data_IF_324530574680
#
_entry.id   IF_324530574680
#
_cell.length_a   1.000
_cell.length_b   1.000
_cell.length_c   1.000
_cell.angle_alpha   90.00
_cell.angle_beta   90.00
_cell.angle_gamma   90.00
#
_symmetry.space_group_name_H-M   'P 1'
#
loop_
_entity.id
_entity.type
_entity.pdbx_description
1 polymer ?
#
# COMPACT_ATOMS: atom_id res chain seq x y z
N UNK A 1 21.52 -24.73 -49.98
CA UNK A 1 22.33 -24.17 -51.27
C UNK A 1 22.18 -22.73 -51.19
N UNK A 2 22.97 -22.38 -50.62
CA UNK A 2 24.76 -21.86 -51.44
C UNK A 2 23.96 -21.01 -52.57
N UNK A 3 24.08 -20.13 -52.92
CA UNK A 3 24.61 -19.00 -53.94
C UNK A 3 25.66 -18.05 -53.60
N UNK A 4 26.79 -18.34 -54.39
CA UNK A 4 28.18 -17.84 -54.35
C UNK A 4 28.27 -16.85 -55.31
N UNK A 5 28.94 -15.59 -55.09
CA UNK A 5 29.21 -14.51 -55.99
C UNK A 5 29.93 -14.81 -56.63
N UNK A 6 30.18 -13.91 -57.56
CA UNK A 6 30.67 -13.20 -58.94
C UNK A 6 31.78 -12.29 -58.79
N UNK A 7 32.87 -12.79 -58.83
CA UNK A 7 34.02 -11.62 -58.99
C UNK A 7 34.31 -10.94 -60.86
N UNK A 8 34.99 -9.98 -61.06
CA UNK A 8 36.10 -9.38 -60.50
C UNK A 8 36.55 -8.06 -61.43
N UNK A 9 36.71 -6.84 -61.14
CA UNK A 9 37.58 -5.52 -61.18
C UNK A 9 38.45 -5.77 -62.77
N UNK A 10 39.03 -4.81 -62.88
CA UNK A 10 39.30 -3.63 -63.04
C UNK A 10 39.12 -2.30 -64.30
N UNK A 11 39.52 -1.14 -63.32
CA UNK A 11 40.58 0.13 -64.50
C UNK A 11 40.80 1.02 -63.11
N UNK A 12 41.69 1.61 -63.78
CA UNK A 12 42.76 2.76 -63.13
C UNK A 12 42.55 3.80 -63.51
N UNK A 13 42.91 4.80 -62.45
CA UNK A 13 43.77 6.25 -62.80
C UNK A 13 43.31 7.13 -62.07
N UNK A 14 44.21 7.29 -60.70
CA UNK A 14 45.60 8.13 -60.54
C UNK A 14 45.06 9.77 -61.28
N UNK A 15 44.64 10.87 -60.17
CA UNK A 15 45.16 12.11 -59.92
C UNK A 15 44.76 12.47 -58.85
N UNK A 16 46.14 13.10 -58.23
CA UNK A 16 45.97 14.38 -57.61
C UNK A 16 45.76 15.11 -57.83
N UNK A 17 44.97 16.24 -56.90
CA UNK A 17 44.86 17.62 -57.09
C UNK A 17 44.15 17.96 -55.52
N UNK A 18 44.93 18.38 -54.78
CA UNK A 18 44.69 19.54 -53.81
C UNK A 18 44.27 20.94 -54.34
N UNK A 19 42.85 21.30 -53.41
CA UNK A 19 42.59 22.44 -54.21
C UNK A 19 41.63 23.09 -53.17
N UNK A 20 41.81 23.78 -51.88
CA UNK A 20 41.40 24.48 -50.80
C UNK A 20 40.38 25.06 -51.80
N UNK A 21 39.14 25.11 -51.46
CA UNK A 21 37.91 26.07 -51.28
C UNK A 21 37.43 26.56 -50.21
N UNK A 22 37.48 27.13 -49.40
CA UNK A 22 37.01 27.71 -48.06
C UNK A 22 35.49 28.47 -48.52
N UNK A 23 34.93 28.85 -47.37
CA UNK A 23 33.32 29.26 -47.38
C UNK A 23 32.24 28.36 -47.48
N UNK A 24 31.17 27.87 -46.71
CA UNK A 24 30.65 28.70 -45.03
C UNK A 24 30.16 28.16 -44.09
N UNK A 25 30.57 28.66 -43.00
CA UNK A 25 29.84 28.12 -41.73
C UNK A 25 28.37 28.77 -41.46
N UNK A 26 27.05 28.05 -41.43
CA UNK A 26 25.83 28.51 -40.94
C UNK A 26 25.54 26.59 -40.50
N UNK A 27 25.44 26.41 -39.24
CA UNK A 27 24.77 26.60 -38.18
C UNK A 27 23.49 25.97 -38.27
N UNK A 28 23.35 24.95 -37.95
CA UNK A 28 22.00 24.52 -37.20
C UNK A 28 22.56 22.95 -36.96
N UNK A 29 23.39 22.60 -36.37
CA UNK A 29 23.29 21.33 -35.61
C UNK A 29 21.82 21.44 -34.66
N UNK A 30 21.20 20.86 -34.93
CA UNK A 30 20.17 20.72 -34.24
C UNK A 30 20.39 19.28 -33.21
N UNK A 31 21.30 19.87 -32.33
CA UNK A 31 21.82 18.65 -31.03
C UNK A 31 19.87 18.24 -30.23
N UNK A 32 19.94 17.26 -30.71
CA UNK A 32 18.56 16.59 -30.04
C UNK A 32 19.39 16.62 -28.82
N UNK A 33 18.93 16.92 -27.77
CA UNK A 33 19.29 17.12 -26.16
C UNK A 33 18.64 16.20 -25.85
N UNK A 34 19.30 15.43 -25.59
CA UNK A 34 18.60 13.93 -24.08
C UNK A 34 17.99 14.95 -23.90
N UNK A 35 16.18 14.28 -23.62
CA UNK A 35 15.72 14.36 -22.69
C UNK A 35 15.85 13.66 -21.75
N UNK A 36 16.38 14.04 -20.68
CA UNK A 36 16.79 13.23 -19.33
C UNK A 36 15.74 13.48 -18.54
N UNK A 37 14.41 12.80 -18.64
CA UNK A 37 13.52 12.62 -17.96
C UNK A 37 14.34 11.82 -16.27
N UNK A 38 14.71 12.86 -15.49
CA UNK A 38 14.92 12.47 -14.61
C UNK A 38 13.60 12.20 -13.71
N UNK A 39 13.33 11.24 -12.68
CA UNK A 39 12.45 10.43 -11.94
C UNK A 39 12.42 12.15 -10.88
N UNK A 40 11.62 13.26 -11.57
CA UNK A 40 11.86 14.50 -11.10
C UNK A 40 10.72 15.03 -10.37
N UNK A 41 10.50 14.24 -10.16
CA UNK A 41 8.44 13.88 -9.37
C UNK A 41 8.52 13.67 -7.85
N UNK A 42 8.02 14.13 -6.85
CA UNK A 42 8.15 13.35 -5.76
C UNK A 42 7.28 12.56 -5.46
N UNK A 43 7.26 11.14 -4.71
CA UNK A 43 6.53 10.09 -4.73
C UNK A 43 5.12 10.76 -3.53
N UNK A 44 4.29 9.97 -3.59
CA UNK A 44 3.13 10.51 -2.87
C UNK A 44 3.40 9.87 -1.31
N UNK A 45 4.53 8.77 -0.97
CA UNK A 45 4.77 8.84 0.14
C UNK A 45 5.95 10.02 0.44
N UNK A 46 7.16 10.68 -0.38
CA UNK A 46 7.43 12.00 0.23
C UNK A 46 6.99 13.24 0.15
N UNK A 47 5.73 12.98 -0.41
CA UNK A 47 4.78 14.40 -0.67
C UNK A 47 4.04 14.19 1.31
N UNK A 48 3.22 13.02 1.35
CA UNK A 48 2.90 12.35 2.57
C UNK A 48 3.48 13.19 3.95
N UNK A 49 4.97 13.06 3.49
CA UNK A 49 6.14 13.35 4.63
C UNK A 49 6.18 14.86 4.74
N UNK A 50 6.42 15.60 3.69
CA UNK A 50 6.29 17.13 3.62
C UNK A 50 5.28 17.53 3.68
N UNK A 51 4.53 17.71 4.53
CA UNK A 51 3.24 17.60 4.87
C UNK A 51 3.91 18.54 5.98
N UNK A 52 5.07 18.06 6.73
CA UNK A 52 5.10 19.12 8.36
C UNK A 52 6.23 20.03 7.52
N UNK A 53 6.59 20.47 6.42
CA UNK A 53 7.25 21.53 5.86
C UNK A 53 6.39 22.39 5.09
N UNK A 54 5.27 22.44 4.95
CA UNK A 54 5.24 22.67 3.83
C UNK A 54 3.85 23.87 4.67
N UNK A 55 3.78 25.12 3.83
CA UNK A 55 2.70 26.18 4.52
C UNK A 55 1.26 25.61 4.29
N UNK A 56 1.03 24.67 3.38
CA UNK A 56 -0.30 24.53 3.61
C UNK A 56 0.11 22.97 3.36
N UNK A 57 -0.52 22.05 4.25
CA UNK A 57 -0.97 20.87 4.08
C UNK A 57 -2.98 20.75 3.94
N UNK A 58 -3.42 20.42 3.39
CA UNK A 58 -5.05 20.32 3.54
C UNK A 58 -5.28 18.89 2.93
N UNK A 59 -6.19 18.55 3.94
CA UNK A 59 -6.93 17.45 2.89
C UNK A 59 -8.48 17.63 2.83
N UNK A 60 -9.13 17.32 1.96
CA UNK A 60 -10.21 17.96 1.50
C UNK A 60 -10.82 15.84 1.13
N UNK A 61 -11.53 15.89 1.78
CA UNK A 61 -12.15 14.84 2.00
C UNK A 61 -13.47 14.73 1.02
N UNK A 62 -13.97 13.50 0.48
CA UNK A 62 -15.02 13.41 -0.74
C UNK A 62 -15.65 12.10 -0.95
N UNK A 63 -15.58 11.18 0.66
CA UNK A 63 -16.37 9.99 0.63
C UNK A 63 -15.89 9.57 1.97
N UNK A 64 -16.98 8.72 2.69
CA UNK A 64 -16.64 8.16 4.08
C UNK A 64 -17.38 6.71 3.87
N UNK A 65 -16.94 5.72 4.39
CA UNK A 65 -17.58 4.54 4.93
C UNK A 65 -17.29 3.31 5.80
N UNK A 66 -18.50 3.09 6.42
CA UNK A 66 -17.43 1.95 7.77
C UNK A 66 -18.29 0.58 6.96
N UNK A 67 -17.44 -0.15 7.43
CA UNK A 67 -18.07 -2.25 6.96
C UNK A 67 -16.93 -2.64 7.69
N UNK A 68 -17.03 -3.86 7.74
CA UNK A 68 -16.30 -5.12 8.23
C UNK A 68 -15.08 -5.58 8.05
N UNK A 69 -14.24 -5.36 7.89
CA UNK A 69 -12.91 -6.23 7.54
C UNK A 69 -13.26 -7.40 6.70
N UNK A 70 -11.73 -7.97 6.55
CA UNK A 70 -11.45 -9.26 6.29
C UNK A 70 -11.64 -10.64 7.41
N UNK A 71 -12.43 -11.34 7.11
CA UNK A 71 -12.40 -11.93 8.73
C UNK A 71 -10.94 -13.29 8.30
N UNK A 72 -10.13 -13.47 9.97
CA UNK A 72 -8.92 -14.19 10.07
C UNK A 72 -9.17 -14.60 11.53
N UNK A 73 -8.41 -15.82 11.72
CA UNK A 73 -8.21 -16.58 12.87
C UNK A 73 -7.30 -15.54 14.09
N UNK A 74 -8.12 -15.43 15.30
CA UNK A 74 -7.26 -14.98 16.15
C UNK A 74 -7.69 -16.05 17.41
N UNK A 75 -6.03 -15.98 18.01
CA UNK A 75 -5.50 -16.89 18.87
C UNK A 75 -5.55 -18.24 18.39
N UNK A 76 -5.04 -19.29 19.20
CA UNK A 76 -4.82 -20.46 18.78
C UNK A 76 -6.10 -21.80 18.45
N UNK A 77 -5.50 -22.41 17.75
CA UNK A 77 -6.76 -23.43 17.53
C UNK A 77 -6.90 -24.50 18.36
N UNK A 78 -7.87 -24.56 19.35
CA UNK A 78 -8.56 -25.83 20.12
C UNK A 78 -8.44 -27.12 19.77
N UNK A 79 -7.79 -28.03 19.82
CA UNK A 79 -8.12 -29.77 19.56
C UNK A 79 -8.42 -30.27 20.84
N UNK A 80 -9.65 -30.92 20.12
CA UNK A 80 -10.04 -31.93 21.27
C UNK A 80 -9.49 -33.44 21.09
N UNK A 81 -8.62 -34.20 21.64
CA UNK A 81 -8.12 -35.46 21.36
C UNK A 81 -8.70 -36.32 22.39
N UNK A 82 -9.64 -36.12 23.19
CA UNK A 82 -10.46 -37.08 23.99
C UNK A 82 -11.50 -37.36 23.44
N UNK A 83 -12.39 -38.11 24.21
CA UNK A 83 -13.75 -38.78 23.52
C UNK A 83 -15.69 -38.11 24.34
N UNK A 84 -14.90 -36.81 24.76
CA UNK A 84 -16.00 -36.25 25.33
C UNK A 84 -15.85 -34.92 24.60
N UNK A 85 -16.82 -33.88 24.65
CA UNK A 85 -17.00 -32.72 24.52
C UNK A 85 -15.71 -32.03 25.82
N UNK A 86 -14.69 -30.78 25.48
CA UNK A 86 -14.10 -30.82 26.15
C UNK A 86 -13.98 -28.97 26.31
N UNK A 87 -13.96 -28.19 26.97
CA UNK A 87 -13.85 -26.90 27.06
C UNK A 87 -12.38 -26.59 27.37
N UNK A 88 -12.38 -25.60 26.43
CA UNK A 88 -11.12 -24.41 25.95
C UNK A 88 -11.29 -23.30 25.79
N UNK A 89 -10.47 -22.94 26.50
CA UNK A 89 -10.12 -21.51 27.47
C UNK A 89 -8.50 -20.85 25.61
N UNK A 90 -9.64 -19.86 25.05
CA UNK A 90 -8.58 -19.25 24.07
C UNK A 90 -8.80 -18.01 23.99
N UNK A 91 -7.15 -17.46 24.45
CA UNK A 91 -6.79 -15.84 25.00
C UNK A 91 -6.05 -15.78 23.40
N UNK A 92 -6.70 -14.42 22.91
CA UNK A 92 -5.96 -13.41 21.77
C UNK A 92 -5.89 -11.97 21.56
N UNK A 93 -4.86 -11.64 21.40
CA UNK A 93 -5.12 -10.36 21.09
C UNK A 93 -5.25 -9.80 19.35
N UNK A 94 -5.15 -9.01 19.07
CA UNK A 94 -5.17 -8.74 17.25
C UNK A 94 -5.20 -6.98 17.70
N UNK A 95 -4.12 -6.47 16.80
CA UNK A 95 -4.16 -5.19 16.69
C UNK A 95 -3.90 -4.90 15.29
N UNK A 96 -5.19 -4.05 14.59
CA UNK A 96 -5.64 -3.01 13.36
C UNK A 96 -4.68 -1.78 13.81
N UNK A 97 -3.93 -2.21 12.90
CA UNK A 97 -3.55 -0.57 12.34
C UNK A 97 -4.02 -0.06 10.70
N UNK A 98 -3.71 1.25 10.88
CA UNK A 98 -4.56 1.96 9.76
C UNK A 98 -3.69 1.66 8.21
N UNK A 99 -3.82 1.89 7.46
CA UNK A 99 -3.34 1.79 6.05
C UNK A 99 -3.97 3.13 5.19
N UNK A 100 -3.18 3.11 3.92
CA UNK A 100 -3.51 4.46 3.14
C UNK A 100 -3.17 4.09 1.62
N UNK A 101 -2.68 4.85 0.82
CA UNK A 101 -2.70 4.50 -0.43
C UNK A 101 -1.26 4.56 -0.74
N UNK A 102 -0.42 4.63 0.08
CA UNK A 102 1.18 4.39 0.71
C UNK A 102 1.35 2.77 1.26
N UNK A 103 0.56 2.59 1.32
CA UNK A 103 0.76 0.88 2.60
C UNK A 103 0.32 1.02 3.59
N UNK A 104 1.14 0.76 4.76
CA UNK A 104 0.83 0.73 6.08
C UNK A 104 1.11 2.51 6.55
N UNK A 105 0.32 2.86 7.72
CA UNK A 105 0.45 4.26 7.95
C UNK A 105 1.91 4.62 8.67
N UNK A 106 2.15 3.58 9.20
CA UNK A 106 3.62 4.12 10.10
C UNK A 106 4.66 4.41 9.27
N UNK A 107 4.75 4.62 7.98
CA UNK A 107 6.20 5.55 6.99
C UNK A 107 5.17 6.85 6.66
N UNK A 108 4.01 7.76 7.22
CA UNK A 108 3.30 8.33 6.44
C UNK A 108 3.66 9.36 8.11
N UNK A 109 4.19 10.67 8.07
CA UNK A 109 4.65 11.45 9.24
C UNK A 109 3.66 11.95 9.90
N UNK A 110 4.01 12.32 10.95
CA UNK A 110 2.77 12.76 12.04
C UNK A 110 1.73 13.73 11.99
N UNK A 111 2.74 14.84 11.30
CA UNK A 111 1.50 16.10 10.73
C UNK A 111 0.90 15.37 9.29
N UNK A 112 0.82 14.70 8.56
CA UNK A 112 0.35 14.05 7.77
C UNK A 112 -1.04 13.75 8.45
N UNK A 113 -1.12 12.84 9.52
CA UNK A 113 -2.25 11.87 9.90
C UNK A 113 -3.01 13.14 11.19
N UNK A 114 -1.84 13.98 11.71
CA UNK A 114 -2.98 14.78 12.54
C UNK A 114 -4.16 15.97 11.62
N UNK A 115 -3.86 16.38 10.19
CA UNK A 115 -4.11 16.87 9.61
C UNK A 115 -5.39 16.02 8.90
N UNK A 116 -5.12 14.82 8.58
CA UNK A 116 -5.98 13.79 8.30
C UNK A 116 -7.27 13.65 9.11
N UNK A 117 -6.86 13.44 10.50
CA UNK A 117 -8.07 13.09 11.42
C UNK A 117 -8.67 14.05 12.53
N UNK A 118 -7.84 15.13 12.17
CA UNK A 118 -9.08 16.61 12.33
C UNK A 118 -9.89 16.94 10.61
N UNK A 119 -9.31 16.35 9.58
CA UNK A 119 -10.39 16.83 8.61
C UNK A 119 -11.33 15.38 7.92
N UNK A 120 -11.67 14.75 9.12
CA UNK A 120 -11.83 13.58 8.85
C UNK A 120 -13.21 13.48 9.84
N UNK A 121 -13.35 14.22 10.80
CA UNK A 121 -13.87 14.60 12.47
C UNK A 121 -14.62 15.59 11.76
N UNK A 122 -14.42 16.66 11.14
CA UNK A 122 -14.92 17.84 10.95
C UNK A 122 -15.61 17.83 10.28
N UNK A 123 -15.69 16.53 9.10
CA UNK A 123 -16.58 16.86 7.96
C UNK A 123 -17.38 15.70 8.14
N UNK A 124 -17.11 14.62 8.54
CA UNK A 124 -18.23 13.72 9.08
C UNK A 124 -18.30 13.37 10.49
N UNK A 125 -18.37 13.80 11.58
CA UNK A 125 -17.93 13.87 12.70
C UNK A 125 -18.05 11.97 13.38
N UNK A 126 -16.57 12.17 12.65
CA UNK A 126 -16.52 10.27 12.90
C UNK A 126 -14.74 10.81 13.85
N UNK A 127 -14.31 9.92 14.27
CA UNK A 127 -13.10 9.69 15.24
C UNK A 127 -12.68 8.94 14.47
N UNK A 128 -10.92 8.81 14.13
CA UNK A 128 -10.00 8.49 13.68
C UNK A 128 -8.75 7.99 14.84
N UNK A 129 -8.50 6.62 14.72
CA UNK A 129 -7.25 6.30 15.17
C UNK A 129 -6.05 5.66 14.15
N UNK A 130 -4.93 5.83 14.40
CA UNK A 130 -3.93 4.82 13.67
C UNK A 130 -3.95 3.83 13.74
N UNK A 131 -4.28 3.15 14.87
CA UNK A 131 -3.96 1.64 15.49
C UNK A 131 -5.10 1.43 17.01
N UNK A 132 -5.74 0.39 16.85
CA UNK A 132 -6.41 0.11 18.03
C UNK A 132 -5.91 -1.90 18.36
N UNK A 133 -6.25 -2.18 19.34
CA UNK A 133 -5.69 -3.12 19.80
C UNK A 133 -6.66 -3.89 20.98
N UNK A 134 -7.57 -5.10 20.29
CA UNK A 134 -8.46 -5.74 21.03
C UNK A 134 -7.62 -6.82 21.72
N UNK A 135 -8.65 -7.45 22.90
CA UNK A 135 -7.65 -8.71 23.11
C UNK A 135 -9.26 -9.41 24.62
N UNK A 136 -9.13 -10.14 24.19
CA UNK A 136 -10.39 -11.29 24.71
C UNK A 136 -10.12 -12.78 25.45
N UNK A 137 -10.52 -13.03 26.23
CA UNK A 137 -10.38 -14.44 26.76
C UNK A 137 -12.10 -15.20 26.86
N UNK A 138 -11.76 -15.57 25.33
CA UNK A 138 -13.10 -17.04 25.23
C UNK A 138 -13.08 -18.38 25.75
N UNK A 139 -14.31 -18.85 26.36
CA UNK A 139 -14.09 -20.13 26.84
C UNK A 139 -15.00 -20.91 25.67
N UNK A 140 -14.57 -21.98 24.77
CA UNK A 140 -15.29 -22.64 24.04
C UNK A 140 -15.40 -24.16 24.17
N UNK A 141 -16.71 -24.79 23.92
CA UNK A 141 -16.71 -25.72 23.48
C UNK A 141 -16.30 -26.80 22.48
N UNK A 142 -15.75 -27.66 22.47
CA UNK A 142 -14.83 -28.67 20.82
C UNK A 142 -15.33 -29.79 21.49
N UNK A 143 -15.71 -30.22 20.17
CA UNK A 143 -16.79 -31.50 20.01
C UNK A 143 -15.22 -33.14 19.88
N UNK A 144 -15.66 -33.74 20.70
CA UNK A 144 -14.54 -35.24 20.41
C UNK A 144 -14.20 -35.67 19.20
N UNK A 145 -12.87 -35.18 19.09
CA UNK A 145 -11.94 -35.41 17.64
C UNK A 145 -12.01 -34.05 16.58
N UNK A 146 -12.26 -32.86 17.14
CA UNK A 146 -13.00 -31.72 16.43
C UNK A 146 -11.67 -30.56 16.75
N UNK A 147 -11.45 -29.66 16.22
CA UNK A 147 -10.48 -28.60 16.45
C UNK A 147 -11.68 -27.00 16.11
N UNK A 148 -11.28 -26.52 17.08
CA UNK A 148 -11.92 -24.71 17.31
C UNK A 148 -11.42 -24.00 16.99
N UNK A 149 -11.81 -23.00 16.68
CA UNK A 149 -10.88 -21.84 16.57
C UNK A 149 -11.77 -20.31 16.69
N UNK A 150 -11.29 -19.50 16.64
CA UNK A 150 -12.28 -17.65 16.92
C UNK A 150 -11.69 -17.43 15.39
N UNK A 151 -12.76 -17.05 14.37
CA UNK A 151 -12.44 -15.95 13.86
C UNK A 151 -13.36 -14.85 14.19
N UNK A 152 -12.29 -13.55 13.43
CA UNK A 152 -12.43 -12.47 14.05
C UNK A 152 -12.83 -11.50 12.44
N UNK A 153 -13.81 -10.99 12.56
CA UNK A 153 -13.81 -9.63 11.12
C UNK A 153 -14.12 -8.65 12.20
N UNK A 154 -12.76 -7.48 11.78
CA UNK A 154 -12.61 -6.18 12.51
C UNK A 154 -13.73 -5.13 12.36
N UNK A 155 -14.40 -4.17 12.90
CA UNK A 155 -15.11 -3.17 12.89
C UNK A 155 -13.98 -2.68 12.02
N UNK A 156 -14.45 -1.32 10.49
CA UNK A 156 -13.41 -0.73 9.71
C UNK A 156 -14.29 0.64 9.26
N UNK A 157 -13.21 1.86 9.36
CA UNK A 157 -13.82 2.59 8.10
C UNK A 157 -12.53 3.15 7.28
N UNK A 158 -13.17 4.03 6.07
CA UNK A 158 -12.20 4.16 5.68
C UNK A 158 -12.55 5.68 4.43
N UNK A 159 -11.76 6.78 4.83
CA UNK A 159 -12.17 7.86 3.79
C UNK A 159 -11.37 7.95 2.90
N UNK A 160 -11.72 9.05 1.95
CA UNK A 160 -11.08 9.00 0.25
C UNK A 160 -10.89 10.61 0.59
N UNK A 161 -10.14 11.21 -0.26
CA UNK A 161 -10.34 12.34 -1.27
C UNK A 161 -8.63 12.84 -1.95
N UNK A 162 -8.47 14.19 -1.59
CA UNK A 162 -6.89 14.00 -2.02
C UNK A 162 -6.32 15.44 -1.12
N UNK A 163 -5.02 15.10 -0.90
CA UNK A 163 -4.46 16.45 -0.61
C UNK A 163 -3.90 17.79 -1.40
N UNK A 164 -3.95 18.51 -1.05
CA UNK A 164 -2.98 20.25 -1.44
C UNK A 164 -2.11 20.40 -0.62
N UNK A 165 -0.81 20.79 -0.95
CA UNK A 165 0.10 21.01 -0.35
C UNK A 165 0.78 22.47 -1.31
N UNK A 166 1.11 23.35 -0.06
CA UNK A 166 1.69 24.48 -0.57
C UNK A 166 3.04 24.76 0.30
N UNK A 167 4.11 24.78 -0.78
CA UNK A 167 5.40 25.46 0.23
C UNK A 167 5.41 26.78 -0.29
N UNK A 168 6.09 27.71 0.28
CA UNK A 168 7.13 29.22 0.41
C UNK A 168 8.27 28.73 -0.45
N UNK A 169 8.77 27.74 -0.47
CA UNK A 169 10.23 27.56 -1.45
C UNK A 169 9.33 26.49 -2.43
N UNK A 170 10.12 26.32 -3.82
CA UNK A 170 9.70 25.07 -5.01
C UNK A 170 10.34 23.41 -3.87
N UNK A 171 9.49 22.98 -3.89
CA UNK A 171 9.76 21.32 -3.58
C UNK A 171 9.65 21.02 -5.05
N UNK A 172 10.84 19.98 -5.32
CA UNK A 172 11.05 19.28 -6.71
C UNK A 172 10.60 20.26 -8.04
N UNK A 173 10.79 21.38 -7.80
CA UNK A 173 10.59 22.85 -8.73
C UNK A 173 8.84 23.21 -8.48
N UNK A 174 8.20 22.31 -7.70
CA UNK A 174 6.55 23.24 -7.88
C UNK A 174 5.97 23.77 -6.42
N UNK A 175 5.63 24.54 -6.33
CA UNK A 175 5.08 25.36 -5.29
C UNK A 175 3.97 25.14 -4.63
N UNK A 176 3.11 23.81 -5.36
CA UNK A 176 1.44 23.63 -5.19
C UNK A 176 2.07 21.91 -5.01
N UNK A 177 1.29 21.25 -4.85
CA UNK A 177 1.12 19.89 -5.16
C UNK A 177 0.15 19.05 -4.92
N UNK A 178 -0.54 18.16 -5.51
CA UNK A 178 -1.95 17.57 -5.71
C UNK A 178 -1.76 16.14 -5.74
N UNK A 179 -2.53 15.53 -4.22
CA UNK A 179 -2.36 14.04 -4.36
C UNK A 179 -3.82 13.63 -4.29
N UNK A 180 -3.81 13.32 -5.82
CA UNK A 180 -5.67 12.73 -5.78
C UNK A 180 -6.04 11.26 -5.36
N UNK A 181 -6.83 11.16 -5.41
CA UNK A 181 -8.02 9.41 -5.11
C UNK A 181 -6.81 8.88 -3.32
N UNK A 182 -6.40 9.73 -2.67
CA UNK A 182 -6.16 9.54 -1.29
C UNK A 182 -6.86 8.63 -1.09
N UNK A 183 -6.90 7.52 -0.41
CA UNK A 183 -7.51 7.06 0.53
C UNK A 183 -6.99 6.40 1.91
N UNK A 184 -7.41 6.16 3.12
CA UNK A 184 -7.43 5.70 3.68
C UNK A 184 -8.13 4.63 4.84
N UNK A 185 -7.71 3.78 5.34
CA UNK A 185 -8.73 2.67 6.06
C UNK A 185 -8.27 2.17 7.53
N UNK A 186 -9.23 2.64 8.52
CA UNK A 186 -8.44 2.18 10.02
C UNK A 186 -9.58 0.96 10.87
N UNK A 187 -9.57 1.53 12.02
CA UNK A 187 -10.62 0.95 12.75
C UNK A 187 -11.47 1.64 12.85
N UNK A 188 -12.95 1.14 13.08
CA UNK A 188 -14.02 2.23 13.01
C UNK A 188 -14.40 2.45 14.90
N UNK A 189 -14.02 3.05 15.21
CA UNK A 189 -14.38 3.31 16.86
C UNK A 189 -15.98 3.93 17.14
N UNK A 190 -16.50 4.46 16.39
CA UNK A 190 -17.62 4.60 16.35
C UNK A 190 -18.51 4.00 16.17
N UNK A 191 -18.03 2.59 15.84
CA UNK A 191 -19.62 1.66 15.31
C UNK A 191 -18.46 0.15 15.70
N UNK A 192 -17.88 -0.07 16.10
CA UNK A 192 -17.14 -0.98 17.62
C UNK A 192 -18.09 -2.58 16.70
N UNK A 193 -19.40 -2.66 17.21
CA UNK A 193 -20.23 -3.43 16.61
C UNK A 193 -20.58 -3.99 15.72
N UNK A 194 -19.90 -3.23 14.31
CA UNK A 194 -19.86 -3.45 13.57
C UNK A 194 -18.65 -4.69 12.48
N UNK A 195 -18.03 -5.22 13.99
CA UNK A 195 -16.97 -6.56 13.91
C UNK A 195 -17.53 -7.67 14.14
N UNK A 196 -17.30 -8.75 14.51
CA UNK A 196 -17.27 -10.15 14.90
C UNK A 196 -16.67 -10.68 15.29
N UNK A 197 -16.39 -11.50 16.69
CA UNK A 197 -15.36 -12.68 16.78
C UNK A 197 -16.22 -13.97 17.21
N UNK A 198 -16.55 -14.99 16.22
CA UNK A 198 -17.32 -16.12 16.19
C UNK A 198 -16.65 -17.13 16.50
N UNK A 199 -17.10 -18.10 17.18
CA UNK A 199 -16.31 -19.69 17.53
C UNK A 199 -16.74 -20.28 16.48
N UNK A 200 -15.74 -21.10 15.43
CA UNK A 200 -15.42 -22.04 14.50
C UNK A 200 -14.84 -23.72 14.79
N UNK A 201 -15.59 -24.26 14.32
CA UNK A 201 -15.35 -25.97 14.71
C UNK A 201 -15.08 -26.67 13.29
N UNK A 202 -14.34 -27.78 13.02
CA UNK A 202 -13.99 -28.48 11.97
C UNK A 202 -13.97 -30.24 12.59
N UNK A 203 -14.20 -31.35 12.66
CA UNK A 203 -13.74 -32.83 12.46
C UNK A 203 -12.11 -31.94 11.63
N UNK A 204 -11.22 -32.87 12.36
CA UNK A 204 -9.92 -32.60 12.78
C UNK A 204 -9.75 -33.83 11.46
N UNK A 205 -8.99 -34.12 10.32
CA UNK A 205 -8.28 -34.62 9.41
C UNK A 205 -7.39 -35.31 10.31
N UNK A 206 -7.07 -36.69 9.84
CA UNK A 206 -6.40 -37.52 10.48
C UNK A 206 -4.83 -37.33 10.28
N UNK A 207 -4.50 -36.49 9.48
CA UNK A 207 -3.16 -35.59 9.77
C UNK A 207 -3.46 -34.71 11.19
N UNK A 208 -3.93 -34.21 11.41
CA UNK A 208 -4.25 -33.59 12.79
C UNK A 208 -4.28 -34.01 13.97
N UNK A 209 -4.66 -35.21 13.65
CA UNK A 209 -5.30 -35.92 14.48
C UNK A 209 -3.79 -36.88 15.14
N UNK A 210 -2.86 -36.95 14.01
CA UNK A 210 -1.65 -37.83 14.35
C UNK A 210 -0.94 -36.83 14.97
N UNK A 211 -0.99 -35.37 14.41
CA UNK A 211 0.24 -34.68 14.87
C UNK A 211 -0.35 -33.62 16.20
N UNK A 212 -1.49 -33.36 17.02
CA UNK A 212 -1.95 -33.21 18.18
C UNK A 212 -2.43 -34.11 18.82
N UNK A 213 -3.01 -35.62 18.89
CA UNK A 213 -3.76 -36.30 19.54
C UNK A 213 -2.54 -37.63 20.27
N UNK A 214 -1.83 -37.82 19.16
CA UNK A 214 -0.51 -38.92 19.82
C UNK A 214 -1.74 -40.32 19.58
#
# INVERSE_FOLDING_TARGET
MRFAPRSTTPSRRLARSAGAVAALALGASLMAAPQSYADSSPSVAQLLQACGSADVCKFHPQSYTAYTGPKHQVGSTAFNCGHETNQHTVNWSDTTSATNTVGVAIEAGVEFWKVYKASVELSYSHSWTTSHTDSETKTVNVRPGYKGWLERGTSKQKAKGWYELHFGKRYYGHYIWYINNYQAAGWDQDHPQNGYVNFKDAQMTSGERAAHCG
#
